data_IF_787466187982
#
_entry.id   IF_787466187982
#
_cell.length_a   1.000
_cell.length_b   1.000
_cell.length_c   1.000
_cell.angle_alpha   90.00
_cell.angle_beta   90.00
_cell.angle_gamma   90.00
#
_symmetry.space_group_name_H-M   'P 1'
#
loop_
_entity.id
_entity.type
_entity.pdbx_description
1 polymer ?
#
# COMPACT_ATOMS: atom_id res chain seq x y z
N UNK A 1 19.90 -21.23 -26.91
CA UNK A 1 18.19 -21.36 -27.29
C UNK A 1 17.59 -21.46 -26.36
N UNK A 2 17.68 -22.24 -25.47
CA UNK A 2 16.03 -22.20 -24.23
C UNK A 2 16.65 -20.55 -23.61
N UNK A 3 17.51 -20.59 -23.30
CA UNK A 3 17.60 -18.60 -22.62
C UNK A 3 16.63 -17.98 -22.89
N UNK A 4 17.10 -18.16 -24.43
CA UNK A 4 15.89 -16.63 -25.47
C UNK A 4 14.20 -16.80 -25.36
N UNK A 5 14.07 -17.99 -25.27
CA UNK A 5 12.79 -18.78 -25.57
C UNK A 5 12.08 -18.39 -24.13
N UNK A 6 12.73 -18.68 -22.97
CA UNK A 6 12.58 -18.06 -21.82
C UNK A 6 12.44 -16.79 -21.44
N UNK A 7 13.47 -16.24 -22.03
CA UNK A 7 13.04 -14.85 -22.19
C UNK A 7 12.05 -14.16 -22.77
N UNK A 8 12.12 -14.53 -24.23
CA UNK A 8 10.67 -14.09 -24.60
C UNK A 8 9.26 -14.26 -24.01
N UNK A 9 9.45 -15.84 -23.53
CA UNK A 9 7.91 -16.27 -22.58
C UNK A 9 7.82 -15.28 -22.01
N UNK A 10 9.11 -14.75 -20.97
CA UNK A 10 8.64 -13.74 -19.84
C UNK A 10 8.14 -12.32 -20.34
N UNK A 11 8.48 -11.52 -21.46
CA UNK A 11 8.38 -10.45 -21.83
C UNK A 11 6.23 -10.59 -22.41
N UNK A 12 5.35 -11.52 -22.61
CA UNK A 12 4.77 -12.26 -22.67
C UNK A 12 4.78 -12.59 -24.50
N UNK A 13 5.76 -12.49 -25.02
CA UNK A 13 5.48 -13.21 -26.44
C UNK A 13 5.19 -14.41 -26.95
N UNK A 14 4.01 -14.50 -27.54
CA UNK A 14 3.00 -15.80 -28.04
C UNK A 14 3.76 -15.93 -28.92
N UNK A 15 3.41 -17.61 -29.46
CA UNK A 15 3.87 -18.15 -30.93
C UNK A 15 2.68 -17.99 -31.96
N UNK A 16 3.24 -18.24 -33.16
CA UNK A 16 1.77 -18.13 -33.94
C UNK A 16 0.39 -18.83 -33.71
N UNK A 17 0.86 -19.17 -32.72
CA UNK A 17 -0.55 -20.37 -32.52
C UNK A 17 -1.37 -19.38 -30.64
N UNK A 18 -1.16 -18.74 -30.86
CA UNK A 18 -1.91 -17.98 -29.66
C UNK A 18 -1.50 -18.47 -28.33
N UNK A 19 -0.56 -18.89 -28.29
CA UNK A 19 0.06 -19.92 -27.12
C UNK A 19 1.40 -19.30 -26.23
N UNK A 20 1.59 -19.18 -25.19
CA UNK A 20 2.88 -18.60 -24.61
C UNK A 20 4.05 -19.60 -25.18
N UNK A 21 5.15 -18.93 -25.31
CA UNK A 21 6.47 -19.24 -25.95
C UNK A 21 6.63 -20.91 -24.78
N UNK A 22 7.25 -21.43 -24.90
CA UNK A 22 8.02 -22.89 -24.28
C UNK A 22 9.08 -22.86 -24.14
N UNK A 23 10.02 -23.12 -23.33
CA UNK A 23 11.73 -23.08 -23.94
C UNK A 23 12.46 -24.35 -23.74
N UNK A 24 11.74 -24.88 -24.83
CA UNK A 24 11.95 -26.15 -25.49
C UNK A 24 13.62 -26.25 -26.25
N UNK A 25 13.94 -25.61 -26.64
CA UNK A 25 15.34 -25.02 -26.95
C UNK A 25 15.53 -25.01 -28.45
N UNK A 26 14.25 -25.26 -29.30
CA UNK A 26 14.02 -25.38 -30.90
C UNK A 26 13.59 -24.11 -31.40
N UNK A 27 14.54 -23.67 -31.99
CA UNK A 27 14.07 -22.35 -32.90
C UNK A 27 13.30 -22.42 -33.97
N UNK A 28 11.98 -22.85 -33.69
CA UNK A 28 10.98 -22.93 -35.12
C UNK A 28 9.79 -21.91 -35.18
N UNK A 29 8.93 -21.87 -35.64
CA UNK A 29 7.99 -20.57 -36.46
C UNK A 29 7.64 -20.10 -35.14
N UNK A 30 7.33 -20.59 -34.07
CA UNK A 30 6.74 -19.69 -33.18
C UNK A 30 7.83 -19.06 -32.42
N UNK A 31 8.94 -19.45 -31.81
CA UNK A 31 10.46 -18.85 -31.58
C UNK A 31 10.61 -17.44 -32.47
N UNK A 32 10.72 -17.81 -34.13
CA UNK A 32 10.62 -16.47 -34.61
C UNK A 32 9.29 -15.47 -34.77
N UNK A 33 8.51 -15.96 -35.04
CA UNK A 33 7.32 -14.78 -34.63
C UNK A 33 7.48 -14.14 -33.51
N UNK A 34 7.70 -14.94 -32.17
CA UNK A 34 8.24 -14.26 -31.08
C UNK A 34 9.14 -12.87 -31.13
N UNK A 35 10.41 -13.44 -31.83
CA UNK A 35 11.09 -12.49 -31.92
C UNK A 35 10.97 -11.34 -32.90
N UNK A 36 10.04 -11.70 -33.96
CA UNK A 36 9.70 -10.60 -34.96
C UNK A 36 9.07 -9.29 -34.07
N UNK A 37 7.70 -10.48 -32.97
CA UNK A 37 6.96 -9.33 -32.50
C UNK A 37 7.78 -8.26 -31.23
N UNK A 38 9.03 -9.18 -30.88
CA UNK A 38 10.04 -8.04 -29.98
C UNK A 38 10.41 -7.35 -30.40
N UNK A 39 11.35 -8.13 -31.79
CA UNK A 39 11.69 -6.74 -32.76
C UNK A 39 11.28 -5.39 -33.00
N UNK A 40 9.91 -5.74 -33.38
CA UNK A 40 9.03 -4.86 -33.53
C UNK A 40 8.40 -3.54 -32.50
N UNK A 41 7.83 -4.12 -31.60
CA UNK A 41 7.88 -3.81 -30.37
C UNK A 41 8.94 -2.42 -29.62
N UNK A 42 10.39 -3.26 -29.98
CA UNK A 42 11.30 -2.41 -29.33
C UNK A 42 11.99 -1.92 -30.52
N UNK A 43 11.30 -1.68 -31.65
CA UNK A 43 11.70 -0.71 -33.05
C UNK A 43 13.01 -0.94 -33.70
N UNK A 44 12.93 -2.09 -33.53
CA UNK A 44 14.29 -3.22 -34.03
C UNK A 44 14.30 -3.30 -35.48
N UNK A 45 14.92 -3.60 -36.27
CA UNK A 45 15.03 -4.59 -37.33
C UNK A 45 13.97 -5.98 -37.22
N UNK A 46 13.42 -6.18 -38.00
CA UNK A 46 12.51 -7.35 -37.78
C UNK A 46 12.65 -8.39 -39.18
N UNK A 47 13.97 -8.96 -38.59
CA UNK A 47 14.36 -10.04 -39.45
C UNK A 47 13.90 -11.85 -38.82
N UNK A 48 13.51 -11.70 -37.35
CA UNK A 48 13.20 -12.66 -36.70
C UNK A 48 14.67 -13.65 -36.68
N UNK A 49 15.70 -12.83 -36.61
CA UNK A 49 17.11 -13.37 -36.49
C UNK A 49 17.53 -12.57 -35.43
N UNK A 50 18.03 -13.42 -34.05
CA UNK A 50 18.53 -12.55 -32.85
C UNK A 50 20.04 -12.49 -32.47
N UNK A 51 20.58 -11.75 -33.27
CA UNK A 51 21.43 -10.59 -33.61
C UNK A 51 22.29 -9.54 -32.53
N UNK A 52 23.00 -9.56 -32.34
CA UNK A 52 24.07 -8.64 -31.11
C UNK A 52 23.28 -7.69 -30.74
N UNK A 53 22.39 -6.79 -32.12
CA UNK A 53 21.29 -5.75 -30.99
C UNK A 53 20.28 -6.77 -30.44
N UNK A 54 19.88 -7.36 -30.85
CA UNK A 54 18.14 -7.77 -30.49
C UNK A 54 18.78 -8.40 -29.24
N UNK A 55 19.54 -9.24 -28.98
CA UNK A 55 20.51 -9.53 -28.04
C UNK A 55 20.82 -8.84 -26.54
N UNK A 56 21.26 -7.63 -27.12
CA UNK A 56 21.46 -6.16 -26.04
C UNK A 56 20.05 -5.50 -25.14
N UNK A 57 19.00 -5.63 -26.55
CA UNK A 57 17.91 -5.09 -26.43
C UNK A 57 16.87 -6.35 -25.41
N UNK A 58 17.20 -7.50 -25.29
CA UNK A 58 16.44 -8.60 -24.25
C UNK A 58 17.35 -8.08 -22.91
N UNK A 59 18.58 -8.05 -23.24
CA UNK A 59 18.99 -7.65 -21.65
C UNK A 59 18.78 -6.31 -21.38
N UNK A 60 19.18 -5.45 -21.91
CA UNK A 60 18.51 -4.16 -21.39
C UNK A 60 17.25 -4.52 -20.65
N UNK A 61 15.79 -5.05 -21.47
CA UNK A 61 14.48 -5.46 -21.46
C UNK A 61 14.27 -6.27 -19.85
N UNK A 62 15.78 -7.14 -19.61
CA UNK A 62 15.26 -7.55 -18.81
C UNK A 62 16.33 -7.49 -17.76
N UNK A 63 16.76 -6.16 -17.45
CA UNK A 63 17.73 -5.27 -16.32
C UNK A 63 16.54 -4.64 -15.97
N UNK A 64 15.47 -3.71 -16.62
CA UNK A 64 14.37 -3.01 -16.68
C UNK A 64 13.44 -3.95 -16.04
N UNK A 65 13.15 -5.01 -16.10
CA UNK A 65 11.70 -5.80 -15.91
C UNK A 65 12.23 -6.50 -14.77
N UNK A 66 13.84 -6.91 -14.28
CA UNK A 66 14.05 -7.36 -12.59
C UNK A 66 14.56 -6.11 -12.38
N UNK A 67 14.29 -5.06 -12.75
CA UNK A 67 14.58 -3.38 -11.76
C UNK A 67 13.38 -3.60 -11.25
N UNK A 68 12.23 -3.65 -11.82
CA UNK A 68 10.59 -3.19 -11.74
C UNK A 68 10.06 -4.51 -10.41
N UNK A 69 10.97 -5.90 -11.21
CA UNK A 69 10.77 -7.27 -9.78
C UNK A 69 11.04 -6.71 -8.93
N UNK A 70 12.28 -5.83 -8.94
CA UNK A 70 13.03 -6.02 -7.94
C UNK A 70 12.49 -4.69 -6.74
N UNK A 71 12.13 -3.80 -7.57
CA UNK A 71 11.43 -2.83 -7.00
C UNK A 71 9.91 -3.53 -6.53
N UNK A 72 9.06 -4.41 -6.78
CA UNK A 72 8.32 -5.34 -6.62
C UNK A 72 8.38 -6.09 -5.67
N UNK A 73 9.79 -6.52 -5.32
CA UNK A 73 10.22 -7.86 -4.45
C UNK A 73 10.35 -7.07 -2.67
N UNK A 74 11.47 -6.26 -3.22
CA UNK A 74 11.46 -5.12 -2.45
C UNK A 74 10.80 -4.38 -1.47
N UNK A 75 9.87 -4.19 -1.62
CA UNK A 75 8.33 -4.40 -1.52
C UNK A 75 7.49 -5.29 -0.34
N UNK A 76 7.78 -6.17 -0.35
CA UNK A 76 8.01 -7.33 0.48
C UNK A 76 9.36 -7.98 1.05
N UNK A 77 10.11 -7.15 0.92
CA UNK A 77 11.33 -7.83 1.68
C UNK A 77 12.63 -6.93 1.92
N UNK A 78 12.20 -6.61 3.27
CA UNK A 78 13.29 -5.08 3.92
C UNK A 78 13.40 -3.94 3.39
N UNK A 79 13.30 -3.36 4.61
CA UNK A 79 12.59 -1.76 4.71
C UNK A 79 13.52 -0.44 4.03
N UNK A 80 12.63 0.76 3.61
CA UNK A 80 13.45 2.08 3.06
C UNK A 80 13.75 2.41 1.94
N UNK A 81 12.39 3.15 1.27
CA UNK A 81 12.87 4.11 0.38
C UNK A 81 12.04 4.58 -0.70
N UNK A 82 10.99 4.60 -0.71
CA UNK A 82 10.06 5.74 -1.13
C UNK A 82 8.56 5.93 -0.93
N UNK A 83 7.99 6.39 0.44
CA UNK A 83 8.43 8.10 -0.06
C UNK A 83 7.82 8.68 1.66
N UNK A 84 9.06 9.27 2.19
CA UNK A 84 8.89 11.02 3.09
C UNK A 84 7.96 10.40 4.67
N UNK A 85 6.71 9.52 4.44
CA UNK A 85 6.30 9.45 5.41
C UNK A 85 6.55 8.46 6.49
N UNK A 86 6.79 7.65 7.41
CA UNK A 86 6.77 6.19 8.56
C UNK A 86 4.89 5.86 7.73
N UNK A 87 5.24 4.52 7.47
CA UNK A 87 3.86 4.02 8.00
C UNK A 87 3.33 3.91 9.13
N UNK A 88 2.29 3.69 9.66
CA UNK A 88 1.68 3.26 10.77
C UNK A 88 1.91 2.16 11.71
N UNK A 89 2.28 1.18 10.86
CA UNK A 89 3.23 0.05 11.78
C UNK A 89 4.57 0.40 12.01
N UNK A 90 5.24 1.37 11.14
CA UNK A 90 6.91 1.89 11.71
C UNK A 90 6.55 2.66 13.09
N UNK A 91 7.09 2.41 14.02
CA UNK A 91 7.79 2.87 15.51
C UNK A 91 8.20 3.98 15.49
N UNK A 92 8.39 4.72 14.02
CA UNK A 92 8.90 5.87 13.95
C UNK A 92 7.59 6.96 13.82
N UNK A 93 6.93 6.42 13.55
CA UNK A 93 5.76 6.93 13.10
C UNK A 93 4.78 7.70 14.27
N UNK A 94 4.16 8.97 14.66
CA UNK A 94 3.55 9.53 15.82
C UNK A 94 2.65 8.87 16.09
N UNK A 95 1.95 8.11 15.29
CA UNK A 95 0.84 7.74 15.44
C UNK A 95 0.96 5.91 15.73
N UNK A 96 2.34 5.40 15.94
CA UNK A 96 2.60 4.03 15.87
C UNK A 96 1.64 3.70 17.17
N UNK A 97 2.05 4.11 18.53
CA UNK A 97 1.39 3.53 19.70
C UNK A 97 -0.32 3.37 19.17
N UNK A 98 -1.04 4.65 18.95
CA UNK A 98 -2.52 3.79 18.45
C UNK A 98 -2.74 3.21 17.40
N UNK A 99 -1.95 2.90 16.68
CA UNK A 99 -1.62 1.37 15.69
C UNK A 99 -2.04 0.45 16.39
N UNK A 100 -0.95 0.44 17.53
CA UNK A 100 -0.34 -0.91 18.01
C UNK A 100 -1.89 -1.03 18.80
N UNK A 101 -2.05 -0.03 19.77
CA UNK A 101 -3.07 -0.20 20.07
C UNK A 101 -4.70 -1.12 19.67
N UNK A 102 -4.89 0.05 18.10
CA UNK A 102 -5.80 -0.71 17.39
C UNK A 102 -5.87 -2.65 16.91
N UNK A 103 -4.30 -2.50 16.28
CA UNK A 103 -3.87 -4.10 16.23
C UNK A 103 -4.16 -4.97 17.63
N UNK A 104 -3.62 -4.62 18.45
CA UNK A 104 -4.27 -5.87 19.85
C UNK A 104 -5.53 -5.97 20.15
N UNK A 105 -6.17 -4.43 19.85
CA UNK A 105 -7.96 -4.81 20.42
C UNK A 105 -8.20 -5.53 19.42
N UNK A 106 -8.29 -5.56 18.18
CA UNK A 106 -8.25 -6.19 16.63
C UNK A 106 -8.16 -7.55 16.69
N UNK A 107 -7.16 -8.40 17.76
CA UNK A 107 -6.43 -9.50 17.37
C UNK A 107 -7.21 -10.11 18.62
N UNK A 108 -7.89 -9.56 19.94
CA UNK A 108 -8.13 -9.74 20.91
C UNK A 108 -9.78 -10.18 20.38
N UNK A 109 -10.54 -9.78 19.37
CA UNK A 109 -11.33 -10.05 18.78
C UNK A 109 -11.61 -11.43 17.97
N UNK A 110 -10.00 -11.64 17.63
CA UNK A 110 -10.03 -13.11 17.22
C UNK A 110 -10.76 -13.34 15.85
N UNK A 111 -11.55 -14.72 15.68
CA UNK A 111 -12.69 -15.05 15.03
C UNK A 111 -13.64 -14.20 15.01
N UNK A 112 -14.24 -13.31 16.02
CA UNK A 112 -15.28 -12.33 16.44
C UNK A 112 -14.88 -11.08 15.38
N UNK A 113 -13.85 -10.85 14.64
CA UNK A 113 -12.99 -9.74 14.38
C UNK A 113 -13.09 -10.12 12.99
N UNK A 114 -13.51 -11.10 12.27
CA UNK A 114 -13.62 -11.43 11.10
C UNK A 114 -12.81 -11.14 9.93
N UNK A 115 -11.55 -10.78 10.31
CA UNK A 115 -10.22 -11.44 9.05
C UNK A 115 -10.00 -12.59 8.99
N UNK A 116 -9.75 -12.42 7.53
CA UNK A 116 -8.87 -13.94 7.19
C UNK A 116 -7.50 -14.09 7.16
N UNK A 117 -6.70 -13.22 7.56
CA UNK A 117 -5.42 -12.73 7.47
C UNK A 117 -5.06 -11.81 8.60
N UNK A 118 -3.77 -11.46 8.89
CA UNK A 118 -3.10 -10.62 9.76
C UNK A 118 -3.17 -9.69 8.79
N UNK A 119 -2.80 -9.52 7.26
CA UNK A 119 -2.90 -8.32 6.45
C UNK A 119 -4.14 -7.50 6.59
N UNK A 120 -5.33 -8.13 6.66
CA UNK A 120 -6.22 -7.24 6.70
C UNK A 120 -6.86 -6.71 8.14
N UNK A 121 -6.29 -7.65 9.21
CA UNK A 121 -6.43 -6.49 10.12
C UNK A 121 -5.44 -5.75 10.41
N UNK A 122 -4.07 -5.52 9.95
CA UNK A 122 -3.02 -4.79 9.81
C UNK A 122 -3.84 -3.57 8.86
N UNK A 123 -4.45 -3.47 7.51
CA UNK A 123 -5.13 -2.50 7.25
C UNK A 123 -6.35 -1.85 7.75
N UNK A 124 -7.15 -2.59 8.50
CA UNK A 124 -8.24 -2.38 9.21
C UNK A 124 -7.81 -1.63 10.77
N UNK A 125 -6.60 -2.04 11.26
CA UNK A 125 -5.70 -0.81 12.45
C UNK A 125 -5.91 0.14 11.77
N UNK A 126 -4.81 0.16 10.61
CA UNK A 126 -4.46 1.35 9.81
C UNK A 126 -6.21 2.59 9.51
N UNK A 127 -6.71 1.72 8.79
CA UNK A 127 -7.93 2.57 9.01
C UNK A 127 -8.51 3.09 10.32
N UNK A 128 -8.98 2.24 11.51
CA UNK A 128 -9.25 2.83 12.84
C UNK A 128 -8.01 3.87 13.33
N UNK A 129 -7.20 3.91 13.02
CA UNK A 129 -6.25 5.43 13.25
C UNK A 129 -6.73 6.33 12.67
N UNK A 130 -6.69 6.16 11.28
CA UNK A 130 -7.38 7.44 10.31
C UNK A 130 -8.53 7.96 11.15
N UNK A 131 -9.51 7.21 10.91
CA UNK A 131 -10.61 7.66 11.25
C UNK A 131 -11.06 8.33 12.64
N UNK A 132 -10.52 7.52 13.88
CA UNK A 132 -10.08 8.13 14.92
C UNK A 132 -9.06 9.29 15.31
N UNK A 133 -8.44 9.54 14.45
CA UNK A 133 -8.09 10.98 14.27
C UNK A 133 -8.64 12.09 13.28
N UNK A 134 -9.53 11.35 12.68
CA UNK A 134 -10.81 12.39 12.02
C UNK A 134 -11.40 13.08 12.91
N UNK A 135 -11.62 12.34 13.84
CA UNK A 135 -13.26 12.13 14.50
C UNK A 135 -11.94 12.67 16.27
N UNK A 136 -11.20 13.52 16.10
CA UNK A 136 -10.47 13.67 17.32
C UNK A 136 -9.91 12.88 18.38
N UNK A 137 -10.21 11.74 18.36
CA UNK A 137 -9.75 10.56 19.03
C UNK A 137 -8.12 10.77 18.98
N UNK A 138 -7.79 11.27 20.69
CA UNK A 138 -6.35 10.46 20.44
C UNK A 138 -5.50 9.22 20.71
N UNK A 139 -6.61 8.02 21.39
CA UNK A 139 -5.90 7.00 21.36
C UNK A 139 -7.18 6.52 21.45
N UNK A 140 -6.90 4.48 21.15
CA UNK A 140 -8.35 3.59 21.23
C UNK A 140 -7.71 2.56 22.42
N UNK A 141 -9.48 2.44 22.93
CA UNK A 141 -8.63 1.89 24.50
C UNK A 141 -9.81 1.02 23.86
N UNK A 142 -10.53 1.22 23.32
CA UNK A 142 -11.76 -0.40 22.75
C UNK A 142 -12.21 -0.13 21.40
N UNK A 143 -12.20 -1.54 21.05
CA UNK A 143 -12.51 -1.96 19.59
C UNK A 143 -13.46 -2.65 20.10
N UNK A 144 -15.10 -2.27 19.22
CA UNK A 144 -16.09 -2.83 19.30
C UNK A 144 -16.71 -3.81 18.22
N UNK A 145 -17.07 -4.62 17.41
CA UNK A 145 -17.48 -4.86 16.21
C UNK A 145 -19.17 -4.34 16.44
N UNK A 146 -19.95 -3.91 15.62
CA UNK A 146 -21.15 -3.99 15.15
C UNK A 146 -21.94 -4.90 15.05
N UNK A 147 -23.16 -4.88 15.83
CA UNK A 147 -24.21 -5.80 15.47
C UNK A 147 -24.69 -6.62 14.41
N UNK A 148 -24.30 -5.41 13.46
CA UNK A 148 -24.70 -6.33 11.88
C UNK A 148 -23.10 -6.75 11.16
N UNK A 149 -22.17 -6.68 11.68
CA UNK A 149 -20.71 -7.08 11.21
C UNK A 149 -19.93 -6.22 10.11
N UNK A 150 -20.38 -5.71 9.86
CA UNK A 150 -20.24 -4.37 8.65
C UNK A 150 -19.46 -3.58 9.04
N UNK A 151 -18.74 -3.40 10.11
CA UNK A 151 -18.02 -2.61 11.07
C UNK A 151 -17.40 -2.66 12.34
N UNK A 152 -16.64 -1.49 12.66
CA UNK A 152 -16.26 -1.53 14.18
C UNK A 152 -16.17 -0.24 15.02
N UNK A 153 -16.79 -0.55 16.49
CA UNK A 153 -16.76 1.29 16.82
C UNK A 153 -15.41 1.61 17.77
N UNK A 154 -14.19 2.27 17.07
CA UNK A 154 -13.33 2.89 18.10
C UNK A 154 -13.63 3.54 19.22
N UNK A 155 -13.25 3.13 20.31
CA UNK A 155 -13.68 3.67 21.28
C UNK A 155 -12.48 4.81 22.44
N UNK A 156 -12.54 5.93 22.55
CA UNK A 156 -11.85 6.69 23.75
C UNK A 156 -12.34 6.75 25.36
N UNK A 157 -12.00 6.17 25.95
CA UNK A 157 -12.61 5.96 27.64
C UNK A 157 -13.20 4.84 28.17
N UNK A 158 -13.50 4.87 29.29
CA UNK A 158 -14.30 3.44 29.85
C UNK A 158 -15.39 3.39 29.24
N UNK A 159 -15.87 2.38 28.81
CA UNK A 159 -17.28 1.97 28.04
C UNK A 159 -18.81 3.11 28.94
N UNK A 160 -18.41 3.05 29.87
CA UNK A 160 -19.44 3.46 31.36
C UNK A 160 -19.67 4.89 31.11
N UNK A 161 -18.10 5.60 31.18
CA UNK A 161 -18.01 7.17 30.78
C UNK A 161 -19.08 7.67 30.06
N UNK A 162 -20.15 8.85 30.19
CA UNK A 162 -20.76 9.41 29.29
C UNK A 162 -20.06 10.32 28.20
N UNK A 163 -18.37 10.48 28.52
CA UNK A 163 -18.04 11.77 27.94
C UNK A 163 -17.06 10.78 27.27
N UNK A 164 -17.25 9.31 27.08
CA UNK A 164 -16.28 8.04 25.75
C UNK A 164 -16.64 8.87 24.63
N UNK A 165 -15.22 9.18 23.83
CA UNK A 165 -15.56 9.31 22.27
C UNK A 165 -15.71 7.58 21.72
N UNK A 166 -16.52 8.00 20.39
CA UNK A 166 -16.13 6.89 19.23
C UNK A 166 -16.77 7.37 17.84
N UNK A 167 -16.17 5.98 17.04
CA UNK A 167 -15.64 6.37 15.74
C UNK A 167 -16.31 4.85 15.28
N UNK A 168 -16.84 5.18 14.55
CA UNK A 168 -17.39 4.22 13.70
C UNK A 168 -16.71 4.34 12.25
N UNK A 169 -16.01 2.39 12.40
CA UNK A 169 -15.27 2.07 10.77
C UNK A 169 -16.03 1.19 10.03
N UNK A 170 -16.00 1.14 9.23
CA UNK A 170 -16.64 0.65 8.04
C UNK A 170 -15.87 -0.67 7.34
N UNK A 171 -16.44 -2.02 7.65
CA UNK A 171 -15.23 -2.92 7.99
C UNK A 171 -15.02 -2.91 5.99
N UNK A 172 -15.74 -3.00 5.23
CA UNK A 172 -15.24 -3.06 3.60
C UNK A 172 -14.60 -2.03 3.13
N UNK A 173 -14.65 -0.51 3.69
CA UNK A 173 -13.34 0.29 3.86
C UNK A 173 -12.31 -0.34 4.19
N UNK A 174 -12.11 -0.58 5.54
CA UNK A 174 -10.76 -1.02 5.95
C UNK A 174 -10.06 -2.11 5.34
N UNK A 175 -10.86 -3.18 4.49
CA UNK A 175 -10.39 -4.10 4.09
C UNK A 175 -10.06 -3.85 2.51
N UNK A 176 -10.42 -2.43 1.79
CA UNK A 176 -10.43 -2.29 0.69
C UNK A 176 -9.06 -1.03 0.63
N UNK A 177 -8.92 -0.65 1.86
CA UNK A 177 -8.00 0.26 1.94
C UNK A 177 -6.10 -0.01 2.16
N UNK A 178 -5.18 -0.02 1.51
CA UNK A 178 -3.81 -0.24 2.51
C UNK A 178 -3.62 0.49 2.93
N UNK A 179 -2.69 -0.17 4.05
CA UNK A 179 -2.17 0.55 4.89
C UNK A 179 -1.33 1.26 4.84
N UNK A 180 -0.87 1.43 3.66
CA UNK A 180 0.17 2.93 3.43
C UNK A 180 -0.65 4.32 2.94
N UNK A 181 -1.73 3.80 2.47
CA UNK A 181 -3.09 5.09 2.35
C UNK A 181 -3.66 5.66 3.20
N UNK A 182 -3.81 4.66 4.47
CA UNK A 182 -3.85 4.69 5.96
C UNK A 182 -3.13 5.42 6.61
N UNK A 183 -1.74 5.24 6.49
CA UNK A 183 -0.79 6.00 6.70
C UNK A 183 -0.61 7.13 6.20
N UNK A 184 -0.60 7.35 5.14
CA UNK A 184 -0.48 9.11 4.45
C UNK A 184 -1.31 10.09 4.78
N UNK A 185 -2.76 9.35 5.10
CA UNK A 185 -4.07 9.95 5.33
C UNK A 185 -4.03 10.59 6.85
N UNK A 186 -3.34 9.31 7.98
CA UNK A 186 -3.11 9.88 9.32
C UNK A 186 -2.07 10.99 9.57
N UNK A 187 -1.19 10.87 8.41
CA UNK A 187 -0.02 12.08 8.52
C UNK A 187 -0.71 13.33 8.11
N UNK A 188 -1.36 13.34 7.09
CA UNK A 188 -2.19 14.54 6.78
C UNK A 188 -2.90 15.55 7.62
N UNK A 189 -3.41 14.17 8.41
CA UNK A 189 -4.37 15.07 9.17
C UNK A 189 -3.70 15.51 10.70
N UNK A 190 -2.93 14.72 10.94
CA UNK A 190 -1.95 15.26 12.15
C UNK A 190 -0.73 16.67 11.62
N UNK A 191 -0.63 16.70 10.28
CA UNK A 191 -0.10 18.29 9.94
C UNK A 191 -1.15 19.12 9.82
N UNK A 192 -2.89 18.73 10.26
CA UNK A 192 -3.61 19.85 9.59
C UNK A 192 -4.14 20.16 10.91
N UNK A 193 -3.84 19.19 11.97
CA UNK A 193 -4.24 19.53 13.70
C UNK A 193 -3.15 20.36 14.13
N UNK A 194 -2.35 20.73 13.86
CA UNK A 194 -0.85 20.77 14.39
C UNK A 194 -1.30 22.53 13.86
N UNK A 195 -1.57 22.34 12.61
CA UNK A 195 -1.75 23.92 11.73
C UNK A 195 -3.04 24.54 12.32
N UNK A 196 -3.95 23.94 12.76
CA UNK A 196 -5.23 24.76 13.38
C UNK A 196 -4.99 25.20 14.62
N UNK A 197 -4.47 24.55 15.69
CA UNK A 197 -4.49 24.71 16.68
C UNK A 197 -3.23 26.06 17.43
N UNK A 198 -1.83 26.12 16.05
CA UNK A 198 -1.18 27.30 15.73
C UNK A 198 -1.79 28.48 15.57
N UNK A 199 -2.85 28.19 14.56
CA UNK A 199 -3.49 29.53 13.91
C UNK A 199 -4.52 29.91 15.18
N UNK A 200 -5.29 29.11 16.24
CA UNK A 200 -6.48 29.24 17.54
C UNK A 200 -5.37 30.25 18.63
N UNK A 201 -4.28 29.30 18.84
CA UNK A 201 -3.39 30.00 19.60
C UNK A 201 -3.24 31.50 19.07
N UNK A 202 -2.62 32.00 18.19
CA UNK A 202 -2.26 33.32 17.39
C UNK A 202 -3.84 34.23 18.03
N UNK A 203 -4.99 33.40 17.36
CA UNK A 203 -5.84 34.36 17.32
C UNK A 203 -6.09 34.52 18.86
N UNK A 204 -6.06 33.96 20.03
CA UNK A 204 -6.34 34.12 21.58
C UNK A 204 -5.20 35.06 21.63
N UNK A 205 -4.23 34.90 21.89
CA UNK A 205 -3.26 35.83 21.96
C UNK A 205 -3.56 37.25 21.65
N UNK A 206 -3.75 37.30 20.26
CA UNK A 206 -4.03 38.73 19.52
C UNK A 206 -5.68 39.71 20.41
N UNK A 207 -6.84 38.45 20.68
CA UNK A 207 -7.64 38.78 21.20
C UNK A 207 -8.01 39.29 22.96
N UNK A 208 -6.68 38.84 23.68
CA UNK A 208 -6.05 39.02 25.12
C UNK A 208 -6.05 40.38 24.91
N UNK A 209 -4.96 40.72 23.88
CA UNK A 209 -3.86 42.19 23.80
C UNK A 209 -4.63 43.54 23.09
N UNK A 210 -6.07 43.72 22.91
CA UNK A 210 -6.99 44.65 22.46
C UNK A 210 -7.21 45.61 23.55
N UNK A 211 -7.50 47.02 23.37
CA UNK A 211 -7.04 48.12 24.18
C UNK A 211 -7.67 48.45 25.79
N UNK A 212 -6.71 48.73 26.11
CA UNK A 212 -7.26 49.35 27.79
C UNK A 212 -6.94 50.96 27.29
N UNK A 213 -8.58 51.02 27.07
CA UNK A 213 -8.94 52.83 26.70
C UNK A 213 -10.04 52.99 27.24
#
# INVERSE_FOLDING_TARGET
MKQLQGQLAQFGATGRDGKPLHADGDFGANTKYAVEQFQREHGLHVDGVVGGQTQAALGTALSQNAAKRAEQTAASAAPGQASSSPLLSDPRHPDHAMYNGAVSKLEALGERGGFANRKELEQAAGQIVFESKVSGLQRVDHVVPNKSGDGFFAVQGEMTDPAMQRVFVDRSQAQNQPLEQSSRQAAEEGQRQVQQDAHQAQQHAETRSGPSL
#
